data_IF_418321616282
#
_entry.id   IF_418321616282
#
_cell.length_a   1.000
_cell.length_b   1.000
_cell.length_c   1.000
_cell.angle_alpha   90.00
_cell.angle_beta   90.00
_cell.angle_gamma   90.00
#
_symmetry.space_group_name_H-M   'P 1'
#
loop_
_entity.id
_entity.type
_entity.pdbx_description
1 polymer ?
#
# COMPACT_ATOMS: atom_id res chain seq x y z
N UNK A 1 -29.41 15.54 3.33
CA UNK A 1 -28.86 14.36 3.19
C UNK A 1 -28.14 14.29 4.38
N UNK A 2 -28.84 12.86 5.16
CA UNK A 2 -28.27 12.48 6.26
C UNK A 2 -26.54 12.17 6.22
N UNK A 3 -25.87 12.36 7.39
CA UNK A 3 -24.58 11.47 6.71
C UNK A 3 -24.72 10.30 7.82
N UNK A 4 -24.74 9.05 7.12
CA UNK A 4 -24.56 8.10 7.60
C UNK A 4 -22.86 7.70 7.68
N UNK A 5 -22.87 7.51 8.95
CA UNK A 5 -21.26 7.20 9.20
C UNK A 5 -21.13 5.67 9.22
N UNK A 6 -20.02 5.78 7.69
CA UNK A 6 -19.63 4.44 7.77
C UNK A 6 -18.63 4.29 8.54
N UNK A 7 -18.80 3.06 9.62
CA UNK A 7 -17.94 2.59 10.46
C UNK A 7 -17.18 1.81 9.08
N UNK A 8 -15.53 2.40 9.78
CA UNK A 8 -14.36 1.68 8.84
C UNK A 8 -14.18 0.34 9.29
N UNK A 9 -14.57 -0.31 8.52
CA UNK A 9 -14.34 -2.27 8.88
C UNK A 9 -12.64 -2.37 8.84
N UNK A 10 -11.72 -1.70 9.29
CA UNK A 10 -9.98 -2.21 9.16
C UNK A 10 -10.34 -2.92 9.85
N UNK A 11 -9.55 -4.50 8.56
CA UNK A 11 -9.24 -5.67 9.08
C UNK A 11 -7.45 -5.47 9.50
N UNK A 12 -7.10 -6.08 10.23
CA UNK A 12 -6.15 -6.60 10.63
C UNK A 12 -5.35 -7.10 10.19
N UNK A 13 -4.10 -6.59 9.15
CA UNK A 13 -3.19 -7.35 8.91
C UNK A 13 -2.10 -8.42 9.06
N UNK A 14 -2.72 -9.59 8.75
CA UNK A 14 -1.68 -10.66 9.12
C UNK A 14 -0.63 -10.23 9.13
N UNK A 15 0.68 -10.84 10.29
CA UNK A 15 1.95 -10.84 10.11
C UNK A 15 2.56 -11.20 8.84
N UNK A 16 1.75 -12.51 8.38
CA UNK A 16 2.05 -12.88 6.87
C UNK A 16 1.82 -11.95 5.60
N UNK A 17 0.53 -11.43 5.43
CA UNK A 17 0.36 -10.55 4.53
C UNK A 17 1.23 -8.90 4.92
N UNK A 18 1.74 -8.89 6.00
CA UNK A 18 2.72 -7.80 6.10
C UNK A 18 4.22 -8.05 5.52
N UNK A 19 4.59 -9.41 6.07
CA UNK A 19 6.06 -9.99 5.17
C UNK A 19 6.08 -10.23 3.63
N UNK A 20 5.13 -10.77 3.12
CA UNK A 20 4.36 -10.63 1.56
C UNK A 20 4.66 -9.40 1.36
N UNK A 21 4.16 -8.18 1.66
CA UNK A 21 4.05 -6.97 0.92
C UNK A 21 5.29 -6.18 1.36
N UNK A 22 6.20 -6.38 2.53
CA UNK A 22 7.72 -5.61 2.54
C UNK A 22 8.40 -6.42 1.53
N UNK A 23 8.35 -8.08 1.14
CA UNK A 23 8.89 -8.94 0.48
C UNK A 23 8.92 -8.50 -0.84
N UNK A 24 7.69 -7.57 -1.25
CA UNK A 24 6.80 -7.40 -2.18
C UNK A 24 7.72 -5.97 -2.97
N UNK A 25 7.33 -4.82 -1.79
CA UNK A 25 8.30 -3.84 -1.96
C UNK A 25 9.93 -3.83 -2.64
N UNK A 26 10.87 -4.89 -1.12
CA UNK A 26 11.73 -5.05 -1.47
C UNK A 26 12.07 -5.72 -3.33
N UNK A 27 11.59 -6.63 -3.74
CA UNK A 27 11.39 -6.73 -4.79
C UNK A 27 11.05 -5.76 -6.42
N UNK A 28 9.86 -4.49 -5.61
CA UNK A 28 9.76 -3.85 -6.24
C UNK A 28 11.05 -3.11 -6.57
N UNK A 29 11.79 -2.79 -5.92
CA UNK A 29 12.70 -1.74 -5.33
C UNK A 29 13.90 -2.65 -6.52
N UNK A 30 14.06 -3.95 -6.93
CA UNK A 30 15.09 -4.59 -7.97
C UNK A 30 14.75 -4.78 -8.95
N UNK A 31 13.49 -4.65 -8.98
CA UNK A 31 12.65 -4.29 -10.61
C UNK A 31 11.83 -3.32 -10.92
N UNK A 32 12.95 -2.35 -10.92
CA UNK A 32 12.36 -1.05 -11.49
C UNK A 32 11.78 -0.95 -12.92
N UNK A 33 10.45 -0.15 -13.02
CA UNK A 33 10.03 -0.14 -14.24
C UNK A 33 8.66 -1.49 -14.01
N UNK A 34 8.51 -2.68 -13.13
CA UNK A 34 8.10 -3.41 -12.97
C UNK A 34 6.56 -3.13 -12.16
N UNK A 35 5.56 -3.58 -12.19
CA UNK A 35 4.54 -3.39 -11.08
C UNK A 35 4.17 -4.68 -10.57
N UNK A 36 4.22 -5.04 -9.29
CA UNK A 36 3.64 -6.28 -8.44
C UNK A 36 2.35 -5.95 -7.81
N UNK A 37 1.63 -6.88 -7.96
CA UNK A 37 0.50 -7.02 -7.27
C UNK A 37 0.28 -8.47 -6.51
N UNK A 38 -0.30 -8.32 -4.92
CA UNK A 38 -0.86 -8.71 -4.03
C UNK A 38 -1.85 -8.83 -4.03
N UNK A 39 -3.05 -10.04 -3.66
CA UNK A 39 -3.89 -10.10 -2.78
C UNK A 39 -3.86 -10.47 -1.73
N UNK A 40 -4.97 -10.43 -0.86
CA UNK A 40 -4.67 -10.80 0.27
C UNK A 40 -6.22 -11.85 0.16
N UNK A 41 -6.28 -13.02 0.21
CA UNK A 41 -7.17 -13.94 -0.18
C UNK A 41 -8.47 -14.00 1.10
N UNK A 42 -8.00 -13.71 1.97
CA UNK A 42 -8.91 -13.59 3.76
C UNK A 42 -9.57 -12.45 3.43
N UNK A 43 -9.24 -10.81 3.41
CA UNK A 43 -9.74 -10.31 3.42
C UNK A 43 -10.45 -9.13 2.13
N UNK A 44 -9.96 -9.98 0.89
CA UNK A 44 -9.92 -9.35 -0.39
C UNK A 44 -9.41 -7.80 -1.02
N UNK A 45 -8.16 -7.91 -0.33
CA UNK A 45 -8.23 -6.16 -0.52
C UNK A 45 -6.50 -6.53 -1.23
N UNK A 46 -6.24 -5.77 -2.71
CA UNK A 46 -5.25 -5.91 -3.36
C UNK A 46 -4.29 -4.91 -2.78
N UNK A 47 -3.25 -5.12 -2.97
CA UNK A 47 -1.84 -4.45 -3.16
C UNK A 47 -1.21 -4.31 -4.27
N UNK A 48 -1.04 -3.17 -5.02
CA UNK A 48 0.32 -3.09 -6.14
C UNK A 48 1.07 -1.84 -5.75
N UNK A 49 2.50 -2.45 -5.77
CA UNK A 49 3.15 -2.00 -5.75
C UNK A 49 4.65 -1.55 -6.82
N UNK A 50 4.78 -0.73 -6.91
CA UNK A 50 5.62 0.13 -8.47
C UNK A 50 6.80 0.88 -8.32
N UNK A 51 8.05 1.12 -8.01
CA UNK A 51 8.99 1.50 -8.41
C UNK A 51 9.48 2.09 -9.79
N UNK A 52 9.50 3.65 -9.82
CA UNK A 52 10.16 4.46 -10.99
C UNK A 52 12.03 4.52 -11.07
N UNK A 53 12.29 4.97 -12.38
CA UNK A 53 13.81 4.83 -12.12
C UNK A 53 13.96 6.25 -11.83
N UNK A 54 13.12 7.03 -11.66
CA UNK A 54 13.31 8.18 -10.63
C UNK A 54 13.14 8.23 -9.54
N UNK A 55 13.42 7.26 -8.76
CA UNK A 55 13.39 6.64 -7.67
C UNK A 55 11.88 7.23 -6.46
N UNK A 56 10.75 6.73 -7.70
CA UNK A 56 9.71 6.84 -7.01
C UNK A 56 8.96 5.12 -6.68
N UNK A 57 8.60 5.41 -5.00
CA UNK A 57 7.62 4.45 -4.86
C UNK A 57 6.11 4.77 -5.07
N UNK A 58 5.13 4.12 -5.51
CA UNK A 58 3.85 4.10 -5.41
C UNK A 58 3.59 2.87 -5.05
N UNK A 59 2.85 2.92 -4.06
CA UNK A 59 1.74 2.12 -3.72
C UNK A 59 0.44 2.06 -3.72
N UNK A 60 -0.59 1.08 -4.34
CA UNK A 60 -1.92 1.55 -4.09
C UNK A 60 -2.74 0.36 -3.60
N UNK A 61 -3.77 0.76 -2.57
CA UNK A 61 -4.04 -0.16 -2.09
C UNK A 61 -5.90 -0.01 -2.52
N UNK A 62 -6.47 -1.52 -2.57
CA UNK A 62 -8.17 -1.55 -3.30
C UNK A 62 -8.68 -2.42 -1.89
N UNK A 63 -9.45 -1.70 -1.37
CA UNK A 63 -10.59 -2.27 -0.24
C UNK A 63 -11.73 -1.68 -0.55
N UNK A 64 -12.57 -2.59 0.61
CA UNK A 64 -14.20 -2.39 0.57
C UNK A 64 -14.04 -0.85 1.50
N UNK A 65 -15.10 -0.03 1.18
CA UNK A 65 -15.35 1.01 1.78
C UNK A 65 -14.75 2.26 1.41
N UNK A 66 -15.20 3.37 2.35
CA UNK A 66 -14.18 4.64 1.74
C UNK A 66 -12.94 5.25 2.05
N UNK A 67 -12.59 4.33 3.12
CA UNK A 67 -10.82 4.57 3.75
C UNK A 67 -10.57 3.18 3.37
N UNK A 68 -9.74 2.64 2.39
CA UNK A 68 -9.44 1.54 2.47
C UNK A 68 -8.17 0.80 2.80
N UNK A 69 -7.93 0.09 3.76
CA UNK A 69 -7.07 -0.41 4.99
C UNK A 69 -5.83 0.59 4.98
N UNK A 70 -6.22 1.74 5.66
CA UNK A 70 -5.24 3.06 5.47
C UNK A 70 -4.29 2.76 6.26
N UNK A 71 -4.32 1.37 7.17
CA UNK A 71 -3.01 0.97 8.04
C UNK A 71 -1.61 0.66 7.52
N UNK A 72 -1.73 0.72 6.01
CA UNK A 72 -0.63 0.70 5.69
C UNK A 72 0.23 2.40 5.73
N UNK A 73 -0.11 3.38 6.15
CA UNK A 73 0.39 4.42 6.77
C UNK A 73 0.87 4.14 8.02
N UNK A 74 0.74 3.88 8.95
CA UNK A 74 0.97 3.66 10.06
C UNK A 74 2.05 2.77 10.21
N UNK A 75 2.27 1.83 9.37
CA UNK A 75 3.57 1.04 9.01
C UNK A 75 4.54 1.27 8.04
N UNK A 76 4.24 2.17 7.19
CA UNK A 76 5.55 2.61 6.18
C UNK A 76 5.88 3.81 6.55
N UNK A 77 5.11 4.72 7.26
CA UNK A 77 5.95 6.19 7.55
C UNK A 77 6.76 5.93 8.19
N UNK A 78 7.04 5.07 9.71
CA UNK A 78 8.31 4.47 10.22
C UNK A 78 9.10 4.23 9.06
N UNK A 79 9.38 4.04 8.34
CA UNK A 79 10.25 3.43 7.47
C UNK A 79 10.59 4.30 6.16
N UNK A 80 9.95 5.03 5.72
CA UNK A 80 9.61 5.32 4.59
C UNK A 80 9.59 7.10 4.75
N UNK A 81 8.77 7.79 5.57
CA UNK A 81 8.70 8.66 6.10
C UNK A 81 7.08 8.87 5.91
N UNK A 82 6.02 10.20 5.73
CA UNK A 82 5.22 10.46 5.14
C UNK A 82 5.22 10.66 3.56
N UNK A 83 4.10 10.05 3.15
CA UNK A 83 4.58 10.21 1.46
C UNK A 83 4.24 11.49 0.91
N UNK A 84 4.98 12.09 -0.09
CA UNK A 84 4.61 13.02 -0.98
C UNK A 84 3.03 13.24 -1.28
N UNK A 85 2.69 12.47 -1.89
CA UNK A 85 1.26 12.72 -2.47
C UNK A 85 0.61 11.29 -2.00
N UNK A 86 -0.81 11.40 -1.91
CA UNK A 86 -1.69 10.97 -2.01
C UNK A 86 -2.64 10.84 -2.36
N UNK A 87 -3.41 9.80 -2.99
CA UNK A 87 -4.92 9.96 -4.19
C UNK A 87 -5.88 8.95 -3.08
N UNK A 88 -7.13 9.72 -3.08
CA UNK A 88 -7.87 8.37 -2.81
C UNK A 88 -9.58 8.84 -3.30
N UNK A 89 -9.58 7.70 -4.27
CA UNK A 89 -11.16 7.72 -5.01
C UNK A 89 -11.82 6.15 -5.28
N UNK A 90 -13.30 6.45 -5.38
CA UNK A 90 -14.37 5.06 -5.73
C UNK A 90 -13.43 4.11 -6.73
N UNK A 91 -13.49 3.08 -6.37
CA UNK A 91 -12.88 1.83 -7.78
C UNK A 91 -13.87 2.44 -8.83
N UNK A 92 -14.06 2.13 -10.15
CA UNK A 92 -14.36 2.57 -11.49
C UNK A 92 -15.69 1.62 -11.57
N UNK A 93 -14.77 0.50 -11.22
CA UNK A 93 -15.97 -1.03 -11.70
C UNK A 93 -17.16 -1.21 -10.45
N UNK A 94 -16.59 -0.96 -9.19
CA UNK A 94 -17.67 -0.68 -8.67
C UNK A 94 -17.66 0.23 -7.09
N UNK A 95 -18.13 1.10 -7.06
CA UNK A 95 -18.21 2.15 -6.13
C UNK A 95 -18.05 1.78 -4.28
N UNK A 96 -18.72 0.53 -4.27
CA UNK A 96 -18.02 -0.43 -2.94
C UNK A 96 -16.73 -0.09 -2.61
N UNK A 97 -15.73 -0.26 -3.25
CA UNK A 97 -14.52 0.05 -3.19
C UNK A 97 -14.03 1.62 -3.36
N UNK A 98 -12.68 1.65 -2.72
CA UNK A 98 -12.00 2.72 -2.57
C UNK A 98 -10.55 2.14 -2.81
N UNK A 99 -9.97 2.58 -4.26
CA UNK A 99 -8.46 3.05 -4.36
C UNK A 99 -8.05 4.53 -3.20
N UNK A 100 -6.58 3.45 -2.79
CA UNK A 100 -5.63 4.55 -1.96
C UNK A 100 -4.83 4.35 -3.24
N UNK A 101 -3.87 5.19 -3.67
CA UNK A 101 -2.71 5.39 -3.76
C UNK A 101 -1.39 6.69 -3.14
N UNK A 102 -0.42 5.96 -2.78
CA UNK A 102 0.43 6.71 -2.09
C UNK A 102 1.99 7.01 -2.33
N UNK A 103 2.31 7.53 -3.35
CA UNK A 103 4.06 8.28 -3.52
C UNK A 103 5.20 8.57 -2.25
N UNK A 104 6.03 7.72 -2.13
CA UNK A 104 6.94 8.69 -1.95
C UNK A 104 8.20 8.70 -3.16
N UNK A 105 9.14 9.82 -2.84
CA UNK A 105 10.26 10.13 -3.58
C UNK A 105 11.31 9.72 -2.98
N UNK A 106 12.60 9.40 -3.71
CA UNK A 106 13.69 9.38 -3.30
C UNK A 106 14.22 8.15 -2.02
N UNK A 107 13.00 7.21 -2.60
CA UNK A 107 13.13 5.86 -1.55
C UNK A 107 14.25 5.10 -2.37
N UNK A 108 15.25 5.17 -1.54
CA UNK A 108 16.58 4.37 -1.31
C UNK A 108 16.52 3.05 -0.93
N UNK A 109 17.46 2.29 -1.18
CA UNK A 109 17.45 0.53 -0.70
C UNK A 109 18.47 1.01 0.16
N UNK A 110 17.90 1.33 1.51
CA UNK A 110 18.82 0.20 2.32
C UNK A 110 19.52 -0.97 2.29
N UNK A 111 20.29 -0.87 1.58
CA UNK A 111 20.97 -2.27 1.32
C UNK A 111 21.86 -2.88 2.77
N UNK A 112 21.48 -1.71 3.82
CA UNK A 112 22.39 -1.82 5.43
C UNK A 112 21.26 -2.78 6.17
N UNK A 113 19.84 -3.44 5.69
CA UNK A 113 18.78 -4.17 6.29
C UNK A 113 18.95 -5.71 6.17
N UNK A 114 20.20 -5.86 5.41
CA UNK A 114 20.64 -7.57 5.72
C UNK A 114 20.86 -7.83 7.11
N UNK A 115 20.77 -8.73 8.16
CA UNK A 115 20.74 -8.89 9.24
C UNK A 115 20.28 -8.18 10.24
N UNK A 116 18.39 -8.84 10.50
CA UNK A 116 18.25 -9.18 11.88
C UNK A 116 19.42 -9.51 12.94
N UNK A 117 19.37 -8.83 13.93
CA UNK A 117 20.34 -9.01 15.01
C UNK A 117 19.16 -9.22 16.18
#
# INVERSE_FOLDING_TARGET
MEKVPVRANFFEISDRMLARIFQTIDQSLKNVGKRTNIIDEETNVSYCISYSLDDYMTISVVDLGPTPNASLLPILVPIYGEPEKMYAKPWVLNPAYTILIMFWENVTINNTQGVLQ
#
